data_IF_431414367160
#
_entry.id   IF_431414367160
#
_cell.length_a   1.000
_cell.length_b   1.000
_cell.length_c   1.000
_cell.angle_alpha   90.00
_cell.angle_beta   90.00
_cell.angle_gamma   90.00
#
_symmetry.space_group_name_H-M   'P 1'
#
loop_
_entity.id
_entity.type
_entity.pdbx_description
1 polymer ?
#
# COMPACT_ATOMS: atom_id res chain seq x y z
N UNK A 1 30.32 3.11 -39.47
CA UNK A 1 30.96 2.79 -38.21
C UNK A 1 30.19 3.74 -36.74
N UNK A 2 29.75 3.58 -36.28
CA UNK A 2 28.91 4.51 -35.04
C UNK A 2 30.13 4.34 -33.89
N UNK A 3 30.91 5.41 -33.35
CA UNK A 3 31.82 5.72 -32.50
C UNK A 3 31.08 4.74 -31.28
N UNK A 4 31.40 3.74 -30.30
CA UNK A 4 31.43 2.97 -29.40
C UNK A 4 31.36 4.01 -28.36
N UNK A 5 32.67 4.99 -28.03
CA UNK A 5 32.99 5.80 -27.38
C UNK A 5 31.37 6.71 -27.15
N UNK A 6 31.15 7.25 -28.48
CA UNK A 6 30.31 8.17 -27.59
C UNK A 6 28.99 8.26 -27.55
N UNK A 7 28.33 6.56 -28.27
CA UNK A 7 27.54 5.82 -27.72
C UNK A 7 27.03 5.81 -26.12
N UNK A 8 28.52 5.19 -25.70
CA UNK A 8 28.32 5.23 -23.56
C UNK A 8 28.38 6.37 -23.06
N UNK A 9 29.02 7.05 -23.42
CA UNK A 9 29.17 9.16 -22.91
C UNK A 9 27.43 9.49 -22.96
N UNK A 10 26.79 9.11 -24.40
CA UNK A 10 25.52 9.23 -24.13
C UNK A 10 24.80 8.87 -23.46
N UNK A 11 24.62 7.54 -23.20
CA UNK A 11 23.67 6.60 -22.54
C UNK A 11 24.11 7.41 -20.71
N UNK A 12 25.35 7.06 -20.32
CA UNK A 12 26.02 7.75 -19.33
C UNK A 12 25.36 9.27 -18.71
N UNK A 13 25.15 10.30 -20.07
CA UNK A 13 24.76 11.82 -19.93
C UNK A 13 22.72 11.22 -19.71
N UNK A 14 22.78 10.41 -20.21
CA UNK A 14 20.97 10.30 -20.52
C UNK A 14 20.71 9.48 -18.93
N UNK A 15 21.57 8.39 -18.99
CA UNK A 15 20.98 8.14 -17.15
C UNK A 15 21.34 9.23 -15.67
N UNK A 16 21.89 9.76 -16.17
CA UNK A 16 22.42 10.81 -14.92
C UNK A 16 21.00 11.84 -14.92
N UNK A 17 20.87 12.18 -16.01
CA UNK A 17 19.61 13.26 -15.50
C UNK A 17 18.53 12.21 -15.50
N UNK A 18 18.32 11.47 -15.80
CA UNK A 18 17.23 10.57 -15.56
C UNK A 18 17.09 10.44 -13.84
N UNK A 19 18.25 9.85 -13.21
CA UNK A 19 18.78 9.98 -11.71
C UNK A 19 18.17 10.97 -11.09
N UNK A 20 18.45 11.91 -11.78
CA UNK A 20 18.29 14.06 -11.18
C UNK A 20 16.80 13.83 -11.27
N UNK A 21 16.28 13.71 -12.10
CA UNK A 21 14.54 13.92 -12.06
C UNK A 21 14.27 13.11 -10.76
N UNK A 22 14.44 11.92 -10.87
CA UNK A 22 13.79 11.43 -9.53
C UNK A 22 13.93 11.55 -8.24
N UNK A 23 14.92 12.72 -8.02
CA UNK A 23 15.06 13.03 -6.88
C UNK A 23 13.84 14.07 -6.44
N UNK A 24 13.22 14.75 -6.72
CA UNK A 24 11.83 15.43 -6.70
C UNK A 24 11.49 15.41 -5.27
N UNK A 25 12.57 15.95 -4.22
CA UNK A 25 11.35 15.84 -2.83
C UNK A 25 10.08 15.78 -3.01
N UNK A 26 9.63 14.46 -2.84
CA UNK A 26 8.13 14.11 -2.38
C UNK A 26 8.10 14.92 -0.92
N UNK A 27 7.99 16.57 -0.63
CA UNK A 27 6.96 16.83 0.37
C UNK A 27 6.22 15.82 0.52
N UNK A 28 5.92 14.90 1.06
CA UNK A 28 5.17 13.90 2.27
C UNK A 28 4.93 15.15 3.34
N UNK A 29 3.71 15.70 2.90
CA UNK A 29 3.12 16.05 4.08
C UNK A 29 3.18 14.94 4.73
N UNK A 30 3.70 14.92 5.80
CA UNK A 30 3.77 13.62 6.81
C UNK A 30 2.21 13.52 7.31
N UNK A 31 1.10 13.36 6.90
CA UNK A 31 -0.62 12.71 6.72
C UNK A 31 0.39 11.91 7.88
N UNK A 32 0.35 11.66 8.89
CA UNK A 32 0.58 10.53 9.58
C UNK A 32 -0.73 10.09 10.01
N UNK A 33 -1.19 9.37 8.97
CA UNK A 33 -2.40 7.89 9.02
C UNK A 33 -1.58 6.88 9.49
N UNK A 34 -1.26 6.71 11.17
CA UNK A 34 -0.92 5.88 11.46
C UNK A 34 -2.41 4.60 11.38
N UNK A 35 -2.05 3.88 10.40
CA UNK A 35 -3.01 2.94 10.46
C UNK A 35 -3.21 2.62 12.12
N UNK A 36 -4.47 2.61 12.27
CA UNK A 36 -5.24 2.30 14.07
C UNK A 36 -4.36 0.95 14.06
N UNK A 37 -3.33 0.50 14.20
CA UNK A 37 -2.57 -0.36 14.89
C UNK A 37 -3.16 -1.14 16.55
N UNK A 38 -4.14 -1.39 16.63
CA UNK A 38 -4.09 -1.55 17.94
C UNK A 38 -4.50 -3.40 18.21
N UNK A 39 -3.01 -3.66 18.23
CA UNK A 39 -3.15 -5.22 18.71
C UNK A 39 -3.84 -5.68 20.02
N UNK A 40 -5.15 -5.77 19.90
CA UNK A 40 -5.31 -6.62 21.14
C UNK A 40 -4.51 -7.72 21.48
N UNK A 41 -4.17 -8.34 22.16
CA UNK A 41 -3.49 -9.12 22.44
C UNK A 41 -5.02 -10.76 21.93
N UNK A 42 -3.87 -11.68 21.09
CA UNK A 42 -4.65 -12.63 21.00
C UNK A 42 -5.08 -13.38 19.40
N UNK A 43 -4.90 -12.39 18.74
CA UNK A 43 -5.33 -12.94 17.25
C UNK A 43 -4.08 -11.73 16.41
N UNK A 44 -3.48 -11.95 15.28
CA UNK A 44 -2.91 -11.10 14.61
C UNK A 44 -4.09 -11.20 13.13
N UNK A 45 -4.91 -10.43 13.39
CA UNK A 45 -5.64 -10.12 12.51
C UNK A 45 -5.19 -9.30 11.93
N UNK A 46 -5.65 -9.08 10.46
CA UNK A 46 -5.86 -7.79 9.07
C UNK A 46 -6.63 -7.41 8.64
N UNK A 47 -7.53 -6.55 8.49
CA UNK A 47 -8.20 -5.85 7.59
C UNK A 47 -7.65 -5.37 6.42
N UNK A 48 -8.22 -6.31 4.90
CA UNK A 48 -7.77 -5.51 3.76
C UNK A 48 -8.68 -4.55 2.95
N UNK A 49 -8.58 -3.35 2.84
CA UNK A 49 -9.24 -2.78 2.40
C UNK A 49 -8.87 -2.32 0.86
N UNK A 50 -9.75 -2.61 -0.19
CA UNK A 50 -9.69 -2.18 -2.00
C UNK A 50 -10.06 -1.55 -2.24
N UNK A 51 -9.39 -0.40 -3.13
CA UNK A 51 -10.39 0.90 -3.97
C UNK A 51 -11.28 0.58 -5.03
N UNK A 52 -10.60 -0.71 -5.89
CA UNK A 52 -11.55 -0.96 -6.88
C UNK A 52 -11.07 -2.43 -6.89
N UNK A 53 -12.40 -3.20 -7.70
CA UNK A 53 -11.70 -4.90 -7.62
C UNK A 53 -11.11 -4.88 -9.34
N UNK A 54 -10.13 -4.68 -9.00
CA UNK A 54 -8.79 -4.57 -10.19
C UNK A 54 -8.06 -5.92 -10.22
N UNK A 55 -7.53 -6.69 -11.29
CA UNK A 55 -6.89 -7.60 -11.18
C UNK A 55 -5.58 -7.29 -10.69
N UNK A 56 -5.13 -6.22 -10.45
CA UNK A 56 -3.87 -5.97 -9.91
C UNK A 56 -4.10 -5.78 -8.10
N UNK A 57 -4.93 -5.92 -7.59
CA UNK A 57 -4.77 -5.58 -6.42
C UNK A 57 -5.32 -7.12 -5.93
N UNK A 58 -6.08 -8.25 -6.70
CA UNK A 58 -6.22 -9.35 -6.43
C UNK A 58 -4.83 -9.95 -5.99
N UNK A 59 -3.94 -9.93 -7.23
CA UNK A 59 -3.08 -10.67 -7.19
C UNK A 59 -2.01 -10.28 -6.00
N UNK A 60 -2.01 -8.89 -5.33
CA UNK A 60 -1.35 -8.16 -4.55
C UNK A 60 -2.14 -8.87 -3.28
N UNK A 61 -3.29 -9.48 -2.99
CA UNK A 61 -4.28 -10.03 -1.93
C UNK A 61 -3.57 -11.39 -1.88
N UNK A 62 -3.61 -12.11 -3.42
CA UNK A 62 -3.18 -13.28 -3.14
C UNK A 62 -2.05 -13.82 -2.37
N UNK A 63 -0.70 -12.80 -3.28
CA UNK A 63 0.78 -12.64 -2.55
C UNK A 63 0.33 -12.26 -0.92
N UNK A 64 0.10 -11.32 -0.56
CA UNK A 64 -0.06 -11.44 0.86
C UNK A 64 -0.67 -12.31 1.45
N UNK A 65 -1.69 -12.98 1.45
CA UNK A 65 -2.16 -14.09 1.79
C UNK A 65 -1.10 -15.47 1.94
N UNK A 66 -1.00 -15.60 1.02
CA UNK A 66 0.40 -16.85 0.74
C UNK A 66 1.82 -16.12 1.79
N UNK A 67 2.02 -15.28 1.81
CA UNK A 67 2.72 -15.06 2.83
C UNK A 67 2.54 -14.84 4.39
N UNK A 68 1.45 -14.16 4.55
CA UNK A 68 0.75 -14.87 5.90
C UNK A 68 0.20 -16.05 6.19
N UNK A 69 0.79 -17.13 5.95
CA UNK A 69 0.48 -18.69 5.99
C UNK A 69 1.81 -18.73 6.99
N UNK A 70 2.43 -18.33 7.11
CA UNK A 70 3.67 -18.64 8.04
C UNK A 70 4.14 -17.48 9.22
N UNK A 71 3.10 -16.51 9.43
CA UNK A 71 3.58 -15.83 10.17
C UNK A 71 1.94 -15.52 10.87
N UNK A 72 0.99 -16.43 11.01
CA UNK A 72 -0.27 -16.68 11.93
C UNK A 72 -0.85 -15.70 12.18
N UNK A 73 -0.74 -15.17 10.86
CA UNK A 73 -1.81 -13.82 10.25
C UNK A 73 -3.11 -14.54 9.69
N UNK A 74 -4.26 -13.90 10.21
CA UNK A 74 -5.43 -13.77 9.57
C UNK A 74 -6.43 -13.34 9.15
N UNK A 75 -6.40 -13.16 7.84
CA UNK A 75 -7.39 -12.05 7.20
C UNK A 75 -8.74 -11.91 7.59
N UNK A 76 -9.04 -11.06 8.71
CA UNK A 76 -10.80 -10.61 9.20
C UNK A 76 -11.88 -10.44 8.15
N UNK A 77 -11.22 -9.67 7.39
CA UNK A 77 -12.77 -8.60 6.08
C UNK A 77 -11.86 -8.13 5.44
N UNK A 78 -12.19 -8.20 3.94
CA UNK A 78 -11.72 -8.10 2.72
C UNK A 78 -12.87 -6.34 2.13
N UNK A 79 -12.69 -5.58 2.72
CA UNK A 79 -13.87 -4.46 2.16
C UNK A 79 -12.97 -3.68 0.51
N UNK A 80 -14.31 -3.42 -0.08
CA UNK A 80 -14.14 -3.28 -1.89
C UNK A 80 -14.71 -2.28 -1.37
N UNK A 81 -14.11 -0.79 -2.08
CA UNK A 81 -14.93 0.38 -1.72
C UNK A 81 -15.17 0.91 -3.45
N UNK A 82 -15.14 0.36 -4.33
CA UNK A 82 -15.79 0.33 -6.06
C UNK A 82 -15.42 1.67 -6.42
N UNK A 83 -14.27 2.71 -5.86
CA UNK A 83 -13.36 3.85 -6.50
C UNK A 83 -14.20 4.87 -5.49
N UNK A 84 -15.08 4.24 -4.52
CA UNK A 84 -15.77 5.43 -3.60
C UNK A 84 -15.42 6.17 -2.70
N UNK A 85 -15.02 7.42 -2.67
CA UNK A 85 -14.71 8.07 -1.28
C UNK A 85 -15.56 8.01 -0.23
N UNK A 86 -16.84 8.15 -0.49
CA UNK A 86 -17.85 7.95 0.54
C UNK A 86 -17.96 6.82 1.26
N UNK A 87 -17.88 5.41 0.93
CA UNK A 87 -17.54 4.61 1.15
C UNK A 87 -16.60 4.21 1.84
N UNK A 88 -15.42 4.82 1.68
CA UNK A 88 -14.00 4.39 2.46
C UNK A 88 -14.10 4.62 4.13
N UNK A 89 -14.86 6.55 4.07
CA UNK A 89 -14.92 7.20 4.93
C UNK A 89 -16.18 6.31 6.29
N UNK A 90 -16.97 5.77 5.13
CA UNK A 90 -18.16 4.85 6.15
C UNK A 90 -17.61 3.65 6.39
N UNK A 91 -16.30 2.69 6.09
CA UNK A 91 -16.03 1.82 6.06
C UNK A 91 -14.88 1.94 7.26
N UNK A 92 -13.77 3.13 7.10
CA UNK A 92 -13.07 3.49 8.36
C UNK A 92 -13.78 4.18 10.04
N UNK A 93 -15.18 4.55 9.90
CA UNK A 93 -16.06 5.05 10.55
C UNK A 93 -16.09 3.81 11.49
N UNK A 94 -16.87 2.88 10.68
CA UNK A 94 -17.22 1.49 11.21
C UNK A 94 -16.29 0.73 11.75
N UNK A 95 -14.82 0.63 11.21
CA UNK A 95 -13.79 0.35 12.23
C UNK A 95 -13.48 0.55 13.23
N UNK A 96 -13.40 2.08 13.33
CA UNK A 96 -12.92 2.90 14.20
C UNK A 96 -14.07 2.54 15.30
N UNK A 97 -15.40 2.33 15.52
CA UNK A 97 -16.55 2.39 16.13
C UNK A 97 -16.42 0.61 16.93
N UNK A 98 -16.75 0.19 15.89
CA UNK A 98 -15.78 -1.31 16.32
C UNK A 98 -15.09 -2.05 17.32
N UNK A 99 -13.79 -1.07 16.82
CA UNK A 99 -12.74 -0.80 17.93
C UNK A 99 -13.26 -0.51 19.39
N UNK A 100 -13.98 0.62 19.13
CA UNK A 100 -13.87 1.81 20.83
C UNK A 100 -15.26 1.00 21.21
N UNK A 101 -16.53 0.71 20.90
CA UNK A 101 -17.70 0.02 21.49
C UNK A 101 -16.59 -1.48 22.49
N UNK A 102 -15.94 -2.20 22.17
CA UNK A 102 -15.83 -2.78 22.33
C UNK A 102 -14.86 -2.76 24.15
N UNK A 103 -14.86 -1.70 24.17
CA UNK A 103 -14.31 -1.52 25.31
C UNK A 103 -15.11 -0.84 26.92
N UNK A 104 -16.49 -1.39 26.52
CA UNK A 104 -17.39 -0.88 27.88
C UNK A 104 -17.27 -2.50 27.74
#
# INVERSE_FOLDING_TARGET
>A
MVNHWKTIVFWYTLLFTFYGSFQIPVGIAEERSKPPGGTRTGENTVIIIRSQEIAAYNEAIKGFEEGCKGENISIKAIYDLKGAAEECKRVIHRLIWDRVGSSC
#
